data_IF_631623918954
#
_entry.id   IF_631623918954
#
_cell.length_a   1.000
_cell.length_b   1.000
_cell.length_c   1.000
_cell.angle_alpha   90.00
_cell.angle_beta   90.00
_cell.angle_gamma   90.00
#
_symmetry.space_group_name_H-M   'P 1'
#
loop_
_entity.id
_entity.type
_entity.pdbx_description
1 polymer ?
#
# COMPACT_ATOMS: atom_id res chain seq x y z
N UNK A 1 49.34 12.55 -3.42
CA UNK A 1 48.21 12.13 -2.48
C UNK A 1 48.09 10.41 -2.99
N UNK A 2 47.86 9.88 -2.13
CA UNK A 2 47.08 8.43 -2.08
C UNK A 2 45.71 8.54 -2.96
N UNK A 3 45.07 7.50 -3.26
CA UNK A 3 43.71 7.25 -3.49
C UNK A 3 43.46 6.94 -1.77
N UNK A 4 41.96 7.43 -1.68
CA UNK A 4 41.26 7.18 -0.70
C UNK A 4 40.26 6.05 -0.95
N UNK A 5 40.67 4.84 -0.25
CA UNK A 5 40.73 3.77 0.05
C UNK A 5 38.85 3.60 0.78
N UNK A 6 37.96 3.17 -0.05
CA UNK A 6 36.47 2.92 0.67
C UNK A 6 36.61 1.90 1.92
N UNK A 7 35.66 1.90 2.86
CA UNK A 7 35.90 1.21 3.88
C UNK A 7 35.24 0.06 3.95
N UNK A 8 35.29 -1.28 3.80
CA UNK A 8 35.04 -2.64 3.46
C UNK A 8 34.17 -3.13 4.88
N UNK A 9 32.98 -3.08 4.94
CA UNK A 9 32.49 -3.53 6.32
C UNK A 9 32.10 -4.96 6.14
N UNK A 10 33.39 -5.62 6.81
CA UNK A 10 33.41 -7.52 7.05
C UNK A 10 32.31 -7.45 8.42
N UNK A 11 31.35 -7.99 8.57
CA UNK A 11 30.60 -8.47 9.04
C UNK A 11 30.85 -9.61 9.29
N UNK A 12 31.72 -9.83 11.15
CA UNK A 12 31.68 -10.94 11.55
C UNK A 12 30.53 -11.13 12.34
N UNK A 13 30.00 -12.11 12.36
CA UNK A 13 28.82 -13.00 13.08
C UNK A 13 29.36 -13.67 14.09
N UNK A 14 29.63 -13.10 15.05
CA UNK A 14 29.81 -14.22 16.79
C UNK A 14 28.48 -15.41 16.57
N UNK A 15 28.43 -16.18 16.24
CA UNK A 15 27.47 -17.68 16.90
C UNK A 15 28.48 -17.66 18.40
N UNK A 16 27.60 -17.31 19.35
CA UNK A 16 28.10 -17.60 21.03
C UNK A 16 26.92 -19.32 21.09
N UNK A 17 27.79 -20.80 21.15
CA UNK A 17 26.78 -21.67 21.45
C UNK A 17 26.63 -22.11 23.17
N UNK A 18 25.42 -22.38 23.34
CA UNK A 18 25.09 -22.54 24.72
C UNK A 18 25.73 -24.09 24.92
N UNK A 19 26.34 -24.10 25.95
CA UNK A 19 27.28 -25.56 26.42
C UNK A 19 25.99 -26.41 27.06
N UNK A 20 25.67 -27.21 26.55
CA UNK A 20 25.26 -28.32 27.13
C UNK A 20 25.99 -29.71 27.74
N UNK A 21 26.36 -29.59 28.88
CA UNK A 21 27.08 -31.02 29.10
C UNK A 21 26.60 -32.04 29.33
N UNK A 22 26.90 -33.20 28.57
CA UNK A 22 26.46 -34.42 28.52
C UNK A 22 27.98 -35.26 28.37
N UNK A 23 28.35 -36.46 29.15
CA UNK A 23 29.76 -37.01 29.05
C UNK A 23 29.30 -38.27 27.93
N UNK A 24 30.36 -38.19 27.51
CA UNK A 24 30.67 -39.94 26.24
C UNK A 24 31.32 -41.19 27.06
N UNK A 25 30.75 -42.27 26.76
CA UNK A 25 31.65 -43.61 26.63
C UNK A 25 32.35 -43.76 24.97
N UNK A 26 33.23 -44.58 25.13
CA UNK A 26 34.19 -44.90 24.09
C UNK A 26 33.06 -45.63 23.02
N UNK A 27 34.49 -45.67 22.23
CA UNK A 27 34.53 -45.91 20.48
C UNK A 27 34.41 -47.44 20.55
N UNK A 28 33.42 -48.13 19.00
CA UNK A 28 33.54 -48.48 18.53
C UNK A 28 33.45 -48.39 17.15
N UNK A 29 34.73 -48.86 16.18
CA UNK A 29 34.99 -48.43 14.69
C UNK A 29 34.00 -49.61 13.80
N UNK A 30 33.20 -48.64 13.38
CA UNK A 30 32.08 -49.25 12.06
C UNK A 30 32.89 -48.63 10.91
N UNK A 31 33.33 -49.79 9.89
CA UNK A 31 33.64 -49.47 8.17
C UNK A 31 32.76 -47.97 7.57
N UNK A 32 33.09 -46.82 7.55
CA UNK A 32 32.85 -45.85 6.54
C UNK A 32 32.80 -46.41 4.95
N UNK A 33 31.70 -46.56 4.83
CA UNK A 33 31.73 -46.27 3.08
C UNK A 33 31.47 -44.98 2.93
N UNK A 34 32.48 -44.39 2.10
CA UNK A 34 32.67 -42.69 0.93
C UNK A 34 31.45 -42.28 0.89
N UNK A 35 30.43 -41.51 1.28
CA UNK A 35 29.73 -40.54 0.25
C UNK A 35 30.39 -40.46 -0.97
N UNK A 36 29.90 -40.95 -2.20
CA UNK A 36 30.15 -40.39 -3.53
C UNK A 36 30.27 -39.30 -3.44
N UNK A 37 31.70 -38.45 -4.13
CA UNK A 37 31.63 -36.62 -4.44
C UNK A 37 30.61 -36.39 -5.56
N UNK A 38 29.18 -35.84 -4.65
CA UNK A 38 28.43 -35.31 -5.98
C UNK A 38 29.01 -33.60 -5.92
N UNK A 39 29.60 -33.54 -6.78
CA UNK A 39 30.18 -32.52 -7.04
C UNK A 39 28.17 -31.79 -8.08
N UNK A 40 27.96 -31.18 -7.23
CA UNK A 40 26.29 -30.89 -8.25
C UNK A 40 26.02 -29.56 -7.66
N UNK A 41 26.68 -28.70 -8.57
CA UNK A 41 26.36 -27.08 -8.89
C UNK A 41 25.38 -26.79 -7.90
N UNK A 42 26.33 -26.24 -6.65
CA UNK A 42 25.91 -25.40 -5.47
C UNK A 42 25.36 -23.74 -6.45
N UNK A 43 25.37 -23.58 -7.96
CA UNK A 43 25.03 -22.09 -8.43
C UNK A 43 23.57 -22.08 -8.76
N UNK A 44 22.97 -23.36 -8.58
CA UNK A 44 21.40 -23.22 -8.57
C UNK A 44 20.73 -22.83 -7.41
N UNK A 45 21.70 -23.11 -6.37
CA UNK A 45 21.13 -22.80 -4.73
C UNK A 45 21.14 -21.48 -4.44
N UNK A 46 21.91 -20.41 -5.08
CA UNK A 46 22.06 -19.49 -4.60
C UNK A 46 20.86 -17.99 -5.83
N UNK A 47 20.74 -18.81 -6.89
CA UNK A 47 19.69 -18.34 -7.81
C UNK A 47 18.13 -18.21 -6.61
N UNK A 48 18.10 -19.56 -5.60
CA UNK A 48 16.67 -19.19 -5.01
C UNK A 48 16.34 -18.97 -4.01
N UNK A 49 17.02 -17.55 -4.00
CA UNK A 49 17.28 -17.04 -2.48
C UNK A 49 16.23 -15.60 -2.46
N UNK A 50 15.97 -15.06 -3.16
CA UNK A 50 14.41 -14.12 -3.16
C UNK A 50 13.86 -14.30 -4.10
N UNK A 51 12.24 -14.36 -4.18
CA UNK A 51 11.28 -13.94 -5.56
C UNK A 51 11.74 -12.46 -6.05
N UNK A 52 11.42 -12.54 -7.35
CA UNK A 52 10.90 -10.94 -7.73
C UNK A 52 10.45 -10.28 -6.89
N UNK A 53 9.21 -10.64 -7.01
CA UNK A 53 8.69 -9.58 -6.22
C UNK A 53 8.80 -9.01 -4.67
N UNK A 54 9.80 -10.00 -4.19
CA UNK A 54 10.26 -9.54 -2.93
C UNK A 54 11.44 -8.93 -2.93
N UNK A 55 12.00 -8.86 -3.69
CA UNK A 55 13.27 -8.12 -4.08
C UNK A 55 12.72 -6.49 -4.48
N UNK A 56 11.76 -6.69 -5.66
CA UNK A 56 11.05 -5.38 -6.13
C UNK A 56 10.67 -4.45 -4.87
N UNK A 57 10.08 -4.89 -4.13
CA UNK A 57 9.11 -4.63 -2.47
C UNK A 57 10.24 -3.88 -1.78
N UNK A 58 11.22 -5.03 -1.33
CA UNK A 58 12.76 -4.45 -0.25
C UNK A 58 13.27 -3.07 -1.19
N UNK A 59 13.75 -3.21 -2.48
CA UNK A 59 13.99 -1.73 -3.05
C UNK A 59 12.85 -0.45 -2.98
N UNK A 60 11.89 -1.06 -3.39
CA UNK A 60 10.87 0.45 -2.90
C UNK A 60 10.88 0.77 -1.64
N UNK A 61 10.60 -0.18 -0.90
CA UNK A 61 11.23 0.10 0.88
C UNK A 61 12.20 1.00 0.66
N UNK A 62 12.86 0.58 0.37
CA UNK A 62 14.66 1.94 0.61
C UNK A 62 14.72 3.00 -0.18
N UNK A 63 13.99 2.86 -1.14
CA UNK A 63 13.51 3.89 -1.95
C UNK A 63 12.38 5.09 -1.49
N UNK A 64 11.91 4.29 -0.72
CA UNK A 64 10.85 5.45 0.30
C UNK A 64 11.80 5.92 1.87
N UNK A 65 12.44 4.78 2.23
CA UNK A 65 13.02 5.57 3.50
C UNK A 65 14.22 6.23 2.87
N UNK A 66 14.61 6.54 1.71
CA UNK A 66 16.24 7.35 1.65
C UNK A 66 15.28 8.53 1.27
N UNK A 67 13.91 8.66 0.60
CA UNK A 67 13.29 9.65 0.71
C UNK A 67 13.03 10.16 1.65
N UNK A 68 12.38 9.92 2.46
CA UNK A 68 11.82 10.37 3.79
C UNK A 68 12.63 10.75 4.25
N UNK A 69 14.46 10.24 4.24
CA UNK A 69 15.22 10.83 4.69
C UNK A 69 15.73 11.88 4.72
N UNK A 70 15.76 12.28 3.04
CA UNK A 70 16.17 13.46 2.53
C UNK A 70 15.96 14.35 1.99
N UNK A 71 14.17 14.49 2.02
CA UNK A 71 13.27 15.23 1.42
C UNK A 71 13.19 16.22 2.35
N UNK A 72 13.03 17.36 2.30
CA UNK A 72 13.21 18.62 2.85
C UNK A 72 11.45 18.93 3.79
N UNK A 73 10.28 18.74 2.87
CA UNK A 73 9.24 18.38 3.68
C UNK A 73 9.31 17.37 4.33
N UNK A 74 9.63 16.10 4.31
CA UNK A 74 9.51 15.16 4.79
C UNK A 74 10.60 15.16 6.30
N UNK A 75 11.78 16.04 6.07
CA UNK A 75 12.70 16.42 7.34
C UNK A 75 11.90 16.83 8.22
N UNK A 76 11.19 17.92 8.08
CA UNK A 76 10.58 18.95 8.72
C UNK A 76 9.51 18.01 9.62
N UNK A 77 8.89 17.42 8.96
CA UNK A 77 8.07 16.28 9.28
C UNK A 77 8.67 14.74 10.25
N UNK A 78 9.63 15.15 10.54
CA UNK A 78 10.42 14.16 11.40
C UNK A 78 9.85 12.83 10.59
N UNK A 79 9.64 12.20 9.39
CA UNK A 79 9.26 10.85 9.01
C UNK A 79 10.59 9.85 9.59
N UNK A 80 9.44 8.77 9.73
CA UNK A 80 10.33 7.44 10.36
C UNK A 80 9.68 6.26 9.01
N UNK A 81 10.27 5.28 8.21
CA UNK A 81 9.56 4.50 7.61
C UNK A 81 8.84 3.91 8.85
N UNK A 82 7.80 3.05 8.88
CA UNK A 82 7.25 2.25 9.84
C UNK A 82 7.56 1.07 9.50
N UNK A 83 7.28 -0.07 10.28
CA UNK A 83 7.57 -1.18 10.06
C UNK A 83 6.98 -2.15 8.93
N UNK A 84 5.26 -1.50 9.15
CA UNK A 84 4.30 -1.65 7.89
C UNK A 84 3.71 -0.57 7.31
N UNK A 85 3.45 -0.79 6.22
CA UNK A 85 1.98 0.47 5.42
C UNK A 85 0.85 0.18 5.62
N UNK A 86 -0.18 1.06 6.23
CA UNK A 86 -1.51 0.43 5.90
C UNK A 86 -1.97 1.23 4.63
N UNK A 87 -2.77 0.04 4.00
CA UNK A 87 -3.91 0.24 2.99
C UNK A 87 -3.59 0.97 1.45
N UNK A 88 -4.58 0.43 0.55
CA UNK A 88 -4.02 1.40 -0.55
C UNK A 88 -4.39 3.26 -0.56
N UNK A 89 -3.57 3.93 -0.59
CA UNK A 89 -3.35 5.21 -0.58
C UNK A 89 -4.16 6.15 -1.80
N UNK A 90 -4.96 7.08 -1.57
CA UNK A 90 -5.81 7.67 -2.52
C UNK A 90 -5.16 8.86 -3.18
N UNK A 91 -5.09 8.74 -4.63
CA UNK A 91 -4.48 10.33 -5.44
C UNK A 91 -4.70 11.43 -4.64
N UNK A 92 -3.54 12.36 -4.53
CA UNK A 92 -3.82 13.79 -3.57
C UNK A 92 -4.54 14.79 -4.43
N UNK A 93 -5.81 15.33 -4.18
CA UNK A 93 -6.31 16.35 -4.86
C UNK A 93 -5.31 17.64 -5.47
N UNK A 94 -5.43 18.48 -6.70
CA UNK A 94 -5.00 19.35 -6.69
C UNK A 94 -4.81 20.59 -5.60
N UNK A 95 -4.14 21.42 -5.42
CA UNK A 95 -3.79 22.35 -3.99
C UNK A 95 -3.36 23.61 -4.61
N UNK A 96 -4.24 24.67 -4.83
CA UNK A 96 -3.84 25.88 -4.83
C UNK A 96 -3.20 26.66 -3.86
N UNK A 97 -3.03 26.46 -2.77
CA UNK A 97 -2.68 26.81 -1.41
C UNK A 97 -1.80 25.92 -0.66
N UNK A 98 -0.66 26.66 -0.39
CA UNK A 98 -0.17 26.05 0.76
C UNK A 98 -0.64 25.24 1.58
N UNK A 99 -1.48 25.95 2.57
CA UNK A 99 -1.63 25.36 3.79
C UNK A 99 -2.64 24.09 3.41
N UNK A 100 -3.36 24.01 2.23
CA UNK A 100 -3.83 22.95 1.40
C UNK A 100 -2.87 21.90 0.71
N UNK A 101 -2.06 22.22 0.53
CA UNK A 101 -1.35 21.00 0.36
C UNK A 101 -0.32 20.55 1.40
N UNK A 102 0.12 21.13 2.34
CA UNK A 102 0.92 20.85 3.50
C UNK A 102 -0.42 19.62 4.70
N UNK A 103 -1.89 20.30 4.47
CA UNK A 103 -2.83 18.81 4.82
C UNK A 103 -3.07 17.96 4.11
N UNK A 104 -2.74 18.56 2.81
CA UNK A 104 -2.65 16.88 1.93
C UNK A 104 -2.14 15.85 1.94
N UNK A 105 -0.70 16.25 2.38
CA UNK A 105 0.51 15.69 2.79
C UNK A 105 0.33 14.49 3.98
N UNK A 106 -0.20 15.69 5.38
CA UNK A 106 -0.54 14.84 6.43
C UNK A 106 -1.66 13.88 6.33
N UNK A 107 -3.07 14.06 5.33
CA UNK A 107 -3.53 13.19 4.72
C UNK A 107 -3.12 12.07 4.31
N UNK A 108 -2.32 12.40 3.14
CA UNK A 108 -1.64 11.11 2.74
C UNK A 108 -0.52 9.60 3.72
N UNK A 109 -0.10 10.53 4.42
CA UNK A 109 0.91 10.31 5.45
C UNK A 109 -0.15 9.03 6.48
N UNK A 110 -1.30 9.73 7.32
CA UNK A 110 -2.13 8.93 8.12
C UNK A 110 -2.88 7.70 7.05
N UNK A 111 -3.13 8.34 5.41
CA UNK A 111 -3.97 7.08 4.77
C UNK A 111 -2.30 5.73 4.71
N UNK A 112 -1.22 5.93 4.73
CA UNK A 112 -0.48 4.69 4.27
C UNK A 112 -0.05 4.51 5.85
N UNK A 113 -0.74 5.03 7.06
CA UNK A 113 -0.05 4.83 8.79
C UNK A 113 1.40 5.35 9.30
N UNK A 114 1.81 6.10 8.24
CA UNK A 114 3.20 7.19 8.88
C UNK A 114 2.97 8.48 9.38
N UNK A 115 3.84 7.77 10.97
CA UNK A 115 3.23 9.09 11.73
C UNK A 115 3.90 10.11 11.96
N UNK A 116 4.06 11.80 11.67
CA UNK A 116 4.42 12.40 11.80
C UNK A 116 5.40 12.76 13.05
N UNK A 117 6.79 13.15 13.39
CA UNK A 117 7.36 13.55 14.56
C UNK A 117 6.80 14.67 14.98
N UNK A 118 7.38 15.20 15.87
CA UNK A 118 6.90 16.32 16.72
C UNK A 118 8.07 17.95 15.51
N UNK A 119 7.11 18.75 15.32
CA UNK A 119 7.54 19.55 14.67
C UNK A 119 7.04 20.90 14.31
N UNK A 120 7.80 21.96 13.74
CA UNK A 120 7.46 23.48 13.88
C UNK A 120 7.29 23.31 12.64
N UNK A 121 4.92 24.18 12.65
CA UNK A 121 4.79 23.99 11.65
C UNK A 121 4.78 25.29 10.57
N UNK A 122 5.77 26.80 11.37
CA UNK A 122 6.63 27.56 10.79
C UNK A 122 7.55 27.46 9.66
N UNK A 123 8.34 26.26 9.95
CA UNK A 123 9.07 25.68 8.93
C UNK A 123 8.54 25.17 7.83
N UNK A 124 7.25 24.84 7.68
CA UNK A 124 6.52 23.92 6.97
C UNK A 124 6.40 25.35 5.85
N UNK A 125 5.78 26.07 6.33
CA UNK A 125 6.03 26.97 5.56
C UNK A 125 6.33 28.45 4.76
N UNK A 126 7.76 27.52 4.95
CA UNK A 126 9.08 28.86 5.09
C UNK A 126 9.35 27.22 3.34
N UNK A 127 8.72 26.22 3.47
CA UNK A 127 9.03 25.91 1.83
C UNK A 127 7.94 26.71 1.34
N UNK A 128 8.54 26.80 -0.47
CA UNK A 128 7.74 26.76 -2.08
C UNK A 128 6.39 26.32 -1.92
N UNK A 129 5.19 26.48 -2.47
CA UNK A 129 3.79 25.95 -2.80
C UNK A 129 4.37 24.25 -3.52
N UNK A 130 5.64 25.15 -4.69
CA UNK A 130 5.78 24.13 -5.83
C UNK A 130 6.57 22.62 -5.16
N UNK A 131 7.07 23.41 -4.25
CA UNK A 131 8.30 22.28 -4.01
C UNK A 131 7.58 21.22 -2.54
N UNK A 132 6.00 21.91 -2.07
CA UNK A 132 5.56 21.33 -1.46
C UNK A 132 4.39 20.17 -1.99
N UNK A 133 4.17 20.75 -3.80
CA UNK A 133 3.32 19.57 -4.28
C UNK A 133 4.61 18.90 -5.16
N UNK A 134 5.18 19.03 -5.76
CA UNK A 134 6.55 18.15 -6.06
C UNK A 134 6.15 16.81 -4.99
N UNK A 135 6.49 17.12 -3.71
CA UNK A 135 6.75 16.10 -3.09
C UNK A 135 5.79 15.42 -2.61
N UNK A 136 4.53 16.10 -2.82
CA UNK A 136 3.53 15.57 -2.61
C UNK A 136 3.24 14.10 -3.81
N UNK A 137 3.64 14.74 -4.68
CA UNK A 137 3.41 13.75 -6.49
C UNK A 137 4.40 12.38 -5.52
N UNK A 138 5.79 12.81 -5.37
CA UNK A 138 6.63 11.99 -5.73
C UNK A 138 6.15 10.67 -3.85
N UNK A 139 5.89 11.22 -2.88
CA UNK A 139 5.12 10.48 -1.96
C UNK A 139 4.11 9.44 -1.82
N UNK A 140 3.32 10.29 -3.06
CA UNK A 140 1.97 9.34 -3.65
C UNK A 140 2.66 8.22 -4.55
N UNK A 141 3.48 8.79 -5.40
CA UNK A 141 3.94 7.77 -6.36
C UNK A 141 5.02 6.49 -5.82
N UNK A 142 5.57 6.71 -4.64
CA UNK A 142 6.44 5.72 -3.72
C UNK A 142 5.24 4.90 -2.78
N UNK A 143 4.52 5.47 -2.33
CA UNK A 143 3.54 4.74 -1.31
C UNK A 143 2.47 3.78 -2.61
N UNK A 144 2.09 4.67 -3.39
CA UNK A 144 1.48 3.45 -4.91
C UNK A 144 2.01 2.47 -5.31
N UNK A 145 3.58 2.33 -5.31
CA UNK A 145 4.33 1.05 -5.70
C UNK A 145 4.00 -0.10 -4.30
N UNK A 146 3.95 0.10 -3.04
CA UNK A 146 3.89 -0.41 -2.23
C UNK A 146 2.33 -0.80 -1.15
N UNK A 147 1.40 0.02 -1.93
CA UNK A 147 0.50 -0.34 -0.57
C UNK A 147 -0.80 -0.32 -2.18
N UNK A 148 -0.60 -0.13 -3.25
CA UNK A 148 -1.68 -0.18 -4.11
C UNK A 148 -2.49 1.82 -4.27
N UNK A 149 -2.91 1.91 -5.30
CA UNK A 149 -4.16 2.90 -5.12
C UNK A 149 -5.15 2.35 -4.96
N UNK A 150 -5.97 3.28 -3.93
CA UNK A 150 -7.65 3.32 -3.75
C UNK A 150 -8.30 3.29 -5.26
N UNK A 151 -9.00 2.73 -5.10
CA UNK A 151 -10.01 2.54 -6.36
C UNK A 151 -11.08 3.94 -6.27
N UNK A 152 -11.17 4.70 -6.79
CA UNK A 152 -11.79 5.68 -6.77
C UNK A 152 -13.59 5.69 -7.19
N UNK A 153 -14.58 5.05 -6.94
CA UNK A 153 -15.69 4.87 -7.39
C UNK A 153 -15.95 5.77 -8.30
N UNK A 154 -15.76 6.26 -9.38
CA UNK A 154 -15.84 7.03 -10.73
C UNK A 154 -15.95 6.27 -11.84
N UNK A 155 -17.36 4.84 -11.81
CA UNK A 155 -17.83 4.24 -12.85
C UNK A 155 -18.86 4.97 -12.73
N UNK A 156 -18.71 5.56 -14.25
CA UNK A 156 -19.79 5.17 -15.44
C UNK A 156 -19.05 5.25 -16.97
N UNK A 157 -19.44 3.96 -17.19
CA UNK A 157 -19.78 4.26 -18.44
C UNK A 157 -18.53 3.93 -19.67
N UNK A 158 -17.68 3.29 -19.84
CA UNK A 158 -17.52 2.68 -21.42
C UNK A 158 -16.96 0.98 -21.38
N UNK A 159 -17.61 0.01 -21.05
CA UNK A 159 -17.51 -1.06 -21.53
C UNK A 159 -19.33 -1.68 -21.54
N UNK A 160 -19.78 -1.30 -22.59
CA UNK A 160 -20.94 -2.14 -23.01
C UNK A 160 -21.04 -1.83 -24.36
N UNK A 161 -20.21 -1.54 -24.97
CA UNK A 161 -19.74 -2.00 -26.12
C UNK A 161 -19.66 -3.06 -26.99
N UNK A 162 -20.17 -4.06 -27.26
CA UNK A 162 -20.60 -5.12 -27.86
C UNK A 162 -21.71 -6.00 -27.69
N UNK A 163 -22.77 -5.24 -27.77
CA UNK A 163 -23.67 -5.83 -27.85
C UNK A 163 -25.46 -5.49 -28.42
N UNK A 164 -24.74 -3.91 -29.34
CA UNK A 164 -25.92 -3.31 -30.34
C UNK A 164 -25.96 -3.50 -31.64
N UNK A 165 -25.59 -5.18 -32.03
CA UNK A 165 -26.33 -5.11 -33.53
C UNK A 165 -27.96 -5.73 -33.62
N UNK A 166 -28.42 -4.87 -34.57
CA UNK A 166 -29.73 -5.40 -34.85
C UNK A 166 -30.77 -4.48 -34.34
N UNK A 167 -30.59 -2.76 -34.96
CA UNK A 167 -31.77 -2.56 -35.89
C UNK A 167 -32.25 -3.01 -36.76
N UNK A 168 -33.56 -3.19 -36.87
CA UNK A 168 -34.35 -2.98 -38.64
C UNK A 168 -35.68 -1.57 -38.59
N UNK A 169 -35.26 -1.16 -38.95
CA UNK A 169 -36.53 -0.57 -39.85
C UNK A 169 -38.36 -0.16 -39.23
N UNK A 170 -37.92 0.71 -39.30
CA UNK A 170 -39.82 1.41 -39.15
C UNK A 170 -40.35 1.07 -40.06
N UNK A 171 -41.39 0.67 -40.45
CA UNK A 171 -42.61 0.61 -40.97
C UNK A 171 -44.18 -0.06 -40.40
N UNK A 172 -44.86 0.62 -39.40
CA UNK A 172 -46.06 0.08 -39.32
C UNK A 172 -47.28 -0.06 -40.60
N UNK A 173 -48.43 -0.85 -40.62
CA UNK A 173 -49.11 -1.60 -39.34
C UNK A 173 -49.84 -2.85 -39.75
N UNK A 174 -50.47 -3.45 -39.05
CA UNK A 174 -52.09 -4.34 -38.89
C UNK A 174 -51.83 -5.53 -38.49
N UNK A 175 -53.20 -5.78 -37.71
CA UNK A 175 -52.80 -7.08 -37.30
C UNK A 175 -53.82 -7.89 -35.50
N UNK A 176 -54.85 -6.87 -35.41
CA UNK A 176 -55.62 -7.72 -34.51
C UNK A 176 -55.35 -9.13 -33.50
N UNK A 177 -55.01 -9.27 -32.00
CA UNK A 177 -56.56 -10.05 -31.28
C UNK A 177 -56.19 -10.27 -30.20
N UNK A 178 -56.40 -10.30 -29.34
CA UNK A 178 -56.87 -10.89 -28.26
C UNK A 178 -55.91 -11.10 -26.92
N UNK A 179 -55.59 -11.00 -26.03
CA UNK A 179 -56.51 -11.29 -24.31
C UNK A 179 -55.93 -10.36 -23.52
N UNK A 180 -57.36 -10.31 -22.10
CA UNK A 180 -57.42 -9.24 -21.29
C UNK A 180 -56.82 -10.10 -20.45
N UNK A 181 -56.06 -9.47 -19.35
CA UNK A 181 -56.41 -10.07 -17.83
C UNK A 181 -56.23 -8.71 -17.28
N UNK A 182 -56.77 -8.36 -16.32
CA UNK A 182 -56.68 -7.09 -15.35
C UNK A 182 -55.85 -7.68 -13.82
N UNK A 183 -54.62 -7.75 -13.46
CA UNK A 183 -54.51 -7.33 -12.01
C UNK A 183 -53.64 -6.31 -11.69
N UNK A 184 -54.29 -5.20 -10.81
CA UNK A 184 -53.41 -4.63 -9.96
C UNK A 184 -52.92 -5.22 -8.42
N UNK A 185 -51.77 -4.56 -7.68
CA UNK A 185 -51.49 -4.99 -6.47
C UNK A 185 -50.54 -4.05 -5.83
N UNK A 186 -51.23 -3.03 -5.50
CA UNK A 186 -50.28 -2.09 -4.89
C UNK A 186 -50.42 -2.64 -3.21
N UNK A 187 -48.81 -3.01 -2.21
CA UNK A 187 -48.51 -2.85 -1.68
C UNK A 187 -47.62 -1.95 -0.48
N UNK A 188 -47.84 -1.02 0.04
CA UNK A 188 -47.23 -0.24 1.19
C UNK A 188 -46.47 -0.87 1.80
N UNK A 189 -45.13 -0.74 2.60
CA UNK A 189 -44.50 -0.79 3.06
C UNK A 189 -44.25 -0.18 4.11
N UNK A 190 -45.32 0.33 5.11
CA UNK A 190 -44.96 1.37 6.36
C UNK A 190 -44.18 1.00 6.99
N UNK A 191 -42.94 0.80 7.79
CA UNK A 191 -42.77 0.66 8.72
C UNK A 191 -42.26 1.50 9.54
N UNK A 192 -42.98 2.25 10.72
CA UNK A 192 -43.04 2.98 11.54
C UNK A 192 -42.05 2.16 12.66
N UNK A 193 -41.47 2.96 12.98
CA UNK A 193 -40.43 2.30 14.34
C UNK A 193 -40.17 3.97 15.18
N UNK A 194 -40.95 4.00 16.58
CA UNK A 194 -41.73 4.96 17.69
C UNK A 194 -39.99 5.06 18.43
N UNK A 195 -39.73 6.15 18.48
CA UNK A 195 -39.32 7.33 19.97
C UNK A 195 -38.17 6.69 20.88
N UNK A 196 -37.70 7.70 21.29
CA UNK A 196 -36.39 7.83 22.34
C UNK A 196 -36.01 9.55 22.51
N UNK A 197 -37.01 10.24 23.00
CA UNK A 197 -36.08 11.71 23.81
C UNK A 197 -35.70 11.63 24.54
N UNK A 198 -34.63 12.33 24.99
CA UNK A 198 -34.21 13.19 26.27
C UNK A 198 -33.47 14.29 25.90
N UNK A 199 -34.19 15.41 25.83
CA UNK A 199 -33.77 16.82 25.83
C UNK A 199 -33.07 17.37 27.56
N UNK A 200 -31.56 17.58 27.16
CA UNK A 200 -30.80 17.85 29.10
C UNK A 200 -31.51 19.29 29.38
N UNK A 201 -31.61 19.36 30.27
CA UNK A 201 -31.61 20.63 31.39
C UNK A 201 -30.63 21.27 30.95
N UNK A 202 -31.04 22.91 31.00
CA UNK A 202 -30.47 23.91 31.21
C UNK A 202 -30.11 24.44 32.71
N UNK A 203 -29.54 24.56 32.97
CA UNK A 203 -30.15 25.33 34.27
C UNK A 203 -29.44 26.89 34.11
N UNK A 204 -29.73 27.76 35.30
CA UNK A 204 -29.91 29.13 35.79
C UNK A 204 -28.94 30.13 35.87
#
# INVERSE_FOLDING_TARGET
>A
MPPQEAPRITMRIVIRPKSLKKKKPKASRKKLKAPADSDSDSRDEIAAIWPDDQLEEAFNRNNLQVFLAKNPVMKILQLRMPGSLKGPVMPPPATASKIDAVKTVLRLLKDAGITPGSFAAKDLFHLDLEAIQITLSELFEKLKVLVGEAETQTNVETKLEVALTHLPGSASPTGSSQHSHYASATSMADSDTSEGVERMQLGP
#
